data_IF_343157987708
#
_entry.id   IF_343157987708
#
_cell.length_a   1.000
_cell.length_b   1.000
_cell.length_c   1.000
_cell.angle_alpha   90.00
_cell.angle_beta   90.00
_cell.angle_gamma   90.00
#
_symmetry.space_group_name_H-M   'P 1'
#
loop_
_entity.id
_entity.type
_entity.pdbx_description
1 polymer ?
#
# COMPACT_ATOMS: atom_id res chain seq x y z
N UNK A 1 72.62 -10.21 6.67
CA UNK A 1 73.52 -9.76 7.83
C UNK A 1 73.08 -8.57 7.91
N UNK A 2 72.70 -7.93 9.21
CA UNK A 2 73.12 -6.55 9.18
C UNK A 2 71.98 -5.33 9.17
N UNK A 3 71.23 -5.33 10.36
CA UNK A 3 70.36 -3.91 10.71
C UNK A 3 71.48 -2.72 10.67
N UNK A 4 70.45 -1.89 11.08
CA UNK A 4 70.93 -0.63 11.31
C UNK A 4 69.75 -0.20 11.50
N UNK A 5 68.68 0.31 12.81
CA UNK A 5 68.02 1.04 13.05
C UNK A 5 69.18 2.13 13.41
N UNK A 6 68.49 3.66 13.37
CA UNK A 6 68.53 4.87 14.58
C UNK A 6 68.10 5.96 13.54
N UNK A 7 67.42 7.16 14.80
CA UNK A 7 66.42 7.34 15.70
C UNK A 7 66.04 8.63 15.52
N UNK A 8 65.12 9.22 16.23
CA UNK A 8 64.77 10.79 16.40
C UNK A 8 65.54 11.30 17.48
N UNK A 9 65.64 12.53 17.57
CA UNK A 9 65.37 13.89 18.95
C UNK A 9 64.82 14.83 18.29
N UNK A 10 63.57 15.52 18.88
CA UNK A 10 63.31 15.96 20.03
C UNK A 10 63.56 17.21 21.08
N UNK A 11 62.79 17.56 21.54
CA UNK A 11 62.63 19.22 22.41
C UNK A 11 63.14 20.32 21.99
N UNK A 12 62.99 21.34 22.33
CA UNK A 12 62.35 21.94 23.55
C UNK A 12 62.06 23.13 23.72
N UNK A 13 60.80 23.36 24.41
CA UNK A 13 60.69 23.68 25.74
C UNK A 13 60.74 25.13 26.38
N UNK A 14 60.02 25.65 27.40
CA UNK A 14 60.14 26.54 28.12
C UNK A 14 59.07 27.83 28.10
N UNK A 15 58.20 28.51 28.86
CA UNK A 15 58.11 28.12 30.66
C UNK A 15 56.97 29.25 31.26
N UNK A 16 56.27 29.32 32.41
CA UNK A 16 56.14 30.40 33.02
C UNK A 16 54.70 31.12 33.16
N UNK A 17 53.56 30.51 34.40
CA UNK A 17 53.39 30.85 35.87
C UNK A 17 53.15 32.10 35.74
N UNK A 18 52.13 31.58 37.54
CA UNK A 18 51.29 32.57 38.23
C UNK A 18 49.91 32.40 37.79
N UNK A 19 49.46 32.31 39.38
CA UNK A 19 48.36 32.42 40.19
C UNK A 19 47.19 32.56 40.31
N UNK A 20 46.78 32.19 41.40
CA UNK A 20 45.56 31.86 42.07
C UNK A 20 44.33 33.57 42.00
N UNK A 21 42.85 32.99 42.31
CA UNK A 21 42.25 34.35 43.06
C UNK A 21 40.76 33.60 43.08
N UNK A 22 40.23 33.75 43.94
CA UNK A 22 39.05 32.82 45.45
C UNK A 22 37.49 33.73 44.54
N UNK A 23 36.99 32.23 45.12
CA UNK A 23 35.83 32.22 45.85
C UNK A 23 34.89 33.26 45.29
N UNK A 24 33.55 32.22 45.37
CA UNK A 24 32.21 32.91 46.35
C UNK A 24 31.06 31.07 46.75
N UNK A 25 31.43 31.10 47.90
CA UNK A 25 30.34 30.22 48.51
C UNK A 25 28.58 30.40 48.94
N UNK A 26 27.83 29.11 48.48
CA UNK A 26 26.89 29.07 49.85
C UNK A 26 26.28 27.60 49.17
N UNK A 27 26.41 26.53 50.03
CA UNK A 27 26.02 26.25 51.20
C UNK A 27 24.54 26.33 51.71
N UNK A 28 23.98 25.44 52.04
CA UNK A 28 23.91 24.52 52.76
C UNK A 28 22.80 23.83 52.21
N UNK A 29 22.56 22.35 52.46
CA UNK A 29 22.60 21.38 52.90
C UNK A 29 21.84 20.75 53.83
N UNK A 30 21.29 19.56 53.98
CA UNK A 30 20.92 18.45 54.93
C UNK A 30 18.99 19.03 55.48
N UNK A 31 18.23 18.03 55.56
CA UNK A 31 18.52 16.85 55.74
C UNK A 31 16.73 16.41 56.46
N UNK A 32 16.49 14.93 55.89
CA UNK A 32 17.11 13.83 56.61
C UNK A 32 15.65 12.48 57.10
N UNK A 33 16.34 11.55 56.31
CA UNK A 33 15.68 10.07 56.53
C UNK A 33 14.50 9.82 56.82
N UNK A 34 14.01 8.77 55.69
CA UNK A 34 13.91 7.76 55.69
C UNK A 34 12.47 6.61 56.38
N UNK A 35 12.24 5.56 56.09
CA UNK A 35 12.19 4.30 54.96
C UNK A 35 11.14 3.87 54.59
N UNK A 36 11.26 3.30 53.19
CA UNK A 36 10.58 1.61 53.05
C UNK A 36 9.31 1.98 52.46
N UNK A 37 9.39 2.06 51.46
CA UNK A 37 8.19 1.29 50.64
C UNK A 37 8.84 0.32 49.11
N UNK A 38 9.10 -0.88 49.17
CA UNK A 38 9.88 -1.52 48.32
C UNK A 38 8.29 -1.85 47.59
N UNK A 39 7.27 -0.84 46.39
CA UNK A 39 6.98 -0.93 45.25
C UNK A 39 7.58 -1.81 44.17
N UNK A 40 7.90 -3.09 43.84
CA UNK A 40 8.01 -3.69 43.15
C UNK A 40 7.42 -3.60 42.13
N UNK A 41 7.33 -2.55 41.24
CA UNK A 41 6.62 -2.02 40.31
C UNK A 41 6.58 -3.31 39.09
N UNK A 42 6.20 -4.13 39.24
CA UNK A 42 5.98 -5.57 38.37
C UNK A 42 6.25 -5.32 36.84
N UNK A 43 7.03 -5.52 36.18
CA UNK A 43 7.61 -5.17 34.89
C UNK A 43 6.59 -5.86 34.01
N UNK A 44 6.07 -6.95 34.23
CA UNK A 44 4.89 -7.42 33.75
C UNK A 44 3.70 -7.24 33.20
N UNK A 45 3.41 -5.84 33.51
CA UNK A 45 2.31 -4.56 33.27
C UNK A 45 2.75 -4.17 31.53
N UNK A 46 4.07 -3.92 31.55
CA UNK A 46 4.59 -3.76 29.82
C UNK A 46 4.53 -4.63 29.47
N UNK A 47 4.31 -6.21 29.60
CA UNK A 47 4.71 -7.12 29.12
C UNK A 47 3.33 -7.41 28.82
N UNK A 48 1.74 -7.35 29.27
CA UNK A 48 0.71 -7.19 29.25
C UNK A 48 -0.11 -7.00 28.25
N UNK A 49 0.28 -5.42 28.17
CA UNK A 49 0.00 -4.82 26.61
C UNK A 49 0.45 -5.40 25.57
N UNK A 50 1.21 -6.45 25.30
CA UNK A 50 1.53 -6.33 23.85
C UNK A 50 0.97 -7.97 23.09
N UNK A 51 0.07 -8.18 23.98
CA UNK A 51 -0.90 -9.20 23.10
C UNK A 51 -1.99 -9.67 23.31
N UNK A 52 -3.20 -8.13 23.38
CA UNK A 52 -4.89 -8.55 23.69
C UNK A 52 -4.99 -8.43 22.05
N UNK A 53 -5.62 -9.87 21.67
CA UNK A 53 -6.53 -10.11 20.73
C UNK A 53 -7.60 -9.25 20.63
N UNK A 54 -7.68 -7.99 19.43
CA UNK A 54 -8.35 -7.15 19.54
C UNK A 54 -10.13 -7.19 18.77
N UNK A 55 -9.66 -7.76 17.42
CA UNK A 55 -10.68 -8.25 16.58
C UNK A 55 -10.57 -9.75 16.17
N UNK A 56 -11.24 -10.80 16.21
CA UNK A 56 -11.66 -12.17 15.73
C UNK A 56 -10.07 -13.19 15.86
N UNK A 57 -9.30 -12.69 17.34
CA UNK A 57 -8.37 -13.52 17.42
C UNK A 57 -7.11 -13.02 17.15
N UNK A 58 -7.33 -11.98 16.25
CA UNK A 58 -5.87 -10.96 15.71
C UNK A 58 -5.24 -9.95 16.91
N UNK A 59 -3.96 -9.98 16.66
CA UNK A 59 -3.06 -8.62 17.14
C UNK A 59 -3.35 -7.35 15.90
N UNK A 60 -3.03 -6.36 16.90
CA UNK A 60 -3.14 -5.24 15.91
C UNK A 60 -2.42 -5.12 14.61
N UNK A 61 -1.19 -5.70 14.58
CA UNK A 61 0.08 -5.85 14.48
C UNK A 61 -0.18 -6.91 12.74
N UNK A 62 -0.78 -8.03 13.66
CA UNK A 62 -1.60 -8.85 12.66
C UNK A 62 -2.63 -7.84 11.53
N UNK A 63 -3.77 -7.23 12.50
CA UNK A 63 -4.63 -6.62 11.71
C UNK A 63 -3.98 -5.48 10.53
N UNK A 64 -3.34 -4.92 10.56
CA UNK A 64 -2.31 -3.23 9.80
C UNK A 64 -1.54 -4.27 9.17
N UNK A 65 -1.12 -5.49 8.92
CA UNK A 65 -0.73 -6.45 7.76
C UNK A 65 -1.37 -6.65 6.94
N UNK A 66 -2.31 -7.19 7.27
CA UNK A 66 -3.85 -7.69 6.45
C UNK A 66 -4.47 -6.63 5.80
N UNK A 67 -4.60 -5.55 6.55
CA UNK A 67 -4.93 -4.68 5.95
C UNK A 67 -4.22 -3.96 4.57
N UNK A 68 -2.93 -3.78 4.93
CA UNK A 68 -1.44 -3.38 4.26
C UNK A 68 -1.45 -4.45 2.78
N UNK A 69 -1.50 -5.68 2.83
CA UNK A 69 -1.87 -6.73 1.62
C UNK A 69 -3.10 -7.06 1.08
N UNK A 70 -4.59 -6.65 1.84
CA UNK A 70 -6.04 -6.82 1.53
C UNK A 70 -6.37 -6.06 0.19
N UNK A 71 -5.34 -4.45 0.55
CA UNK A 71 -5.17 -3.70 -0.97
C UNK A 71 -4.25 -3.70 -2.01
N UNK A 72 -3.57 -4.85 -1.96
CA UNK A 72 -2.66 -5.08 -3.44
C UNK A 72 -3.26 -5.94 -4.37
N UNK A 73 -4.60 -6.48 -4.04
CA UNK A 73 -5.22 -7.15 -4.93
C UNK A 73 -6.79 -6.43 -5.22
N UNK A 74 -7.21 -6.85 -6.43
CA UNK A 74 -8.86 -6.53 -6.82
C UNK A 74 -9.72 -6.76 -6.27
N UNK A 75 -9.98 -8.45 -6.33
CA UNK A 75 -10.60 -9.03 -5.59
C UNK A 75 -10.14 -9.52 -3.85
N UNK A 76 -9.99 -8.92 -3.37
CA UNK A 76 -8.89 -9.80 -2.20
C UNK A 76 -9.82 -11.07 -1.44
N UNK A 77 -10.81 -10.88 -1.28
CA UNK A 77 -11.71 -12.31 -0.73
C UNK A 77 -11.44 -13.45 -1.70
N UNK A 78 -10.94 -13.49 -2.85
CA UNK A 78 -11.20 -14.59 -3.84
C UNK A 78 -9.54 -15.12 -3.97
N UNK A 79 -8.38 -14.10 -2.68
CA UNK A 79 -6.97 -13.99 -3.09
C UNK A 79 -6.40 -14.17 -1.65
N UNK A 80 -7.48 -14.63 -0.83
CA UNK A 80 -7.35 -15.12 0.86
C UNK A 80 -5.92 -15.58 1.15
N UNK A 81 -5.36 -16.87 0.67
CA UNK A 81 -4.14 -17.41 0.52
C UNK A 81 -2.87 -16.39 0.40
N UNK A 82 -3.23 -15.50 -0.86
CA UNK A 82 -2.24 -14.73 -1.63
C UNK A 82 -1.95 -13.54 0.08
N UNK A 83 -2.87 -13.28 0.36
CA UNK A 83 -2.85 -11.83 1.28
C UNK A 83 -2.32 -12.62 2.61
N UNK A 84 -2.87 -14.18 3.00
CA UNK A 84 -2.37 -14.92 4.18
C UNK A 84 -0.43 -14.76 4.17
N UNK A 85 0.11 -15.06 2.83
CA UNK A 85 1.02 -15.26 2.66
C UNK A 85 2.50 -14.23 2.91
N UNK A 86 1.18 -13.10 2.55
CA UNK A 86 1.91 -11.47 2.37
C UNK A 86 1.85 -10.67 3.77
N UNK A 87 1.19 -11.01 4.98
CA UNK A 87 0.60 -10.51 5.83
C UNK A 87 1.38 -11.79 6.78
N UNK A 88 2.07 -12.68 6.71
CA UNK A 88 2.75 -13.63 7.37
C UNK A 88 1.44 -14.08 8.30
N UNK A 89 0.37 -14.52 8.24
CA UNK A 89 -0.85 -15.20 9.15
C UNK A 89 -1.30 -16.08 8.36
N UNK A 90 -0.46 -17.17 7.51
CA UNK A 90 -0.60 -18.34 7.24
C UNK A 90 -1.18 -19.67 8.09
N UNK A 91 -1.10 -19.28 9.65
CA UNK A 91 -1.35 -20.09 10.51
C UNK A 91 -2.94 -19.47 11.05
N UNK A 92 -3.50 -18.71 11.15
CA UNK A 92 -4.97 -18.66 10.51
C UNK A 92 -5.71 -19.24 9.10
N UNK A 93 -7.09 -19.81 9.88
CA UNK A 93 -7.85 -20.07 8.88
C UNK A 93 -8.22 -19.55 7.77
N UNK A 94 -8.46 -20.15 6.46
CA UNK A 94 -9.35 -19.09 5.58
C UNK A 94 -11.05 -18.52 5.76
N UNK A 95 -11.31 -19.10 7.25
CA UNK A 95 -12.46 -18.75 7.51
C UNK A 95 -12.49 -17.66 8.36
N UNK A 96 -11.34 -17.28 9.14
CA UNK A 96 -11.05 -16.27 9.96
C UNK A 96 -10.30 -15.31 9.51
N UNK A 97 -9.90 -15.50 7.85
CA UNK A 97 -8.86 -14.46 7.02
C UNK A 97 -9.91 -13.91 6.28
N UNK A 98 -11.24 -14.94 6.13
CA UNK A 98 -12.71 -14.53 5.34
C UNK A 98 -14.06 -13.21 6.25
N UNK A 99 -13.84 -13.67 7.32
CA UNK A 99 -14.35 -12.85 8.16
C UNK A 99 -13.71 -11.32 8.66
N UNK A 100 -12.21 -11.63 8.73
CA UNK A 100 -11.50 -10.18 8.87
C UNK A 100 -11.56 -9.70 7.70
N UNK A 101 -12.27 -9.81 6.67
CA UNK A 101 -12.11 -9.17 5.18
C UNK A 101 -13.26 -9.08 4.85
N UNK A 102 -14.35 -9.48 5.55
CA UNK A 102 -15.98 -9.10 5.55
C UNK A 102 -16.40 -7.54 6.30
N UNK A 103 -15.56 -8.24 7.28
CA UNK A 103 -15.82 -7.12 8.17
C UNK A 103 -15.08 -5.98 8.37
N UNK A 104 -13.84 -5.62 7.18
CA UNK A 104 -13.19 -4.52 6.74
C UNK A 104 -13.61 -4.12 5.43
N UNK A 105 -14.49 -4.68 4.79
CA UNK A 105 -15.14 -4.13 3.61
C UNK A 105 -16.59 -3.62 4.13
N UNK A 106 -17.33 -4.24 4.90
CA UNK A 106 -18.53 -3.82 5.42
C UNK A 106 -18.46 -2.55 6.37
N UNK A 107 -17.26 -2.33 6.66
CA UNK A 107 -16.79 -1.37 7.73
C UNK A 107 -16.25 0.26 6.48
N UNK A 108 -15.90 -0.61 5.62
CA UNK A 108 -15.63 0.53 4.70
C UNK A 108 -17.05 1.02 3.87
N UNK A 109 -17.95 0.07 3.91
CA UNK A 109 -19.00 0.86 3.16
C UNK A 109 -19.88 1.59 4.13
N UNK A 110 -19.97 1.14 4.91
CA UNK A 110 -20.80 2.03 6.13
C UNK A 110 -19.81 3.43 6.33
N UNK A 111 -18.98 3.36 6.67
CA UNK A 111 -18.06 4.99 6.90
C UNK A 111 -18.10 5.86 5.41
N UNK A 112 -18.30 4.86 4.32
CA UNK A 112 -18.55 5.12 3.08
C UNK A 112 -20.00 6.14 2.86
N UNK A 113 -20.68 5.23 3.26
CA UNK A 113 -22.46 5.93 3.19
C UNK A 113 -22.38 7.28 3.76
N UNK A 114 -22.15 6.97 5.76
CA UNK A 114 -22.10 7.90 6.33
C UNK A 114 -21.08 9.11 6.08
N UNK A 115 -20.14 9.08 5.11
CA UNK A 115 -19.50 10.37 4.93
C UNK A 115 -20.28 10.75 3.56
N UNK A 116 -21.22 10.53 2.68
CA UNK A 116 -22.17 10.68 1.85
C UNK A 116 -23.13 11.69 2.21
N UNK A 117 -23.65 10.71 2.88
CA UNK A 117 -24.67 11.45 3.78
C UNK A 117 -24.62 12.94 4.71
N UNK A 118 -23.14 12.86 5.28
CA UNK A 118 -22.47 14.19 5.66
C UNK A 118 -22.21 15.42 4.75
N UNK A 119 -21.58 14.97 3.56
CA UNK A 119 -21.53 15.87 2.27
C UNK A 119 -22.65 16.18 1.63
N UNK A 120 -23.90 15.54 1.53
CA UNK A 120 -25.02 15.82 1.05
C UNK A 120 -25.70 16.93 2.19
N UNK A 121 -25.20 16.83 3.08
CA UNK A 121 -26.21 17.59 4.65
C UNK A 121 -25.49 18.87 4.52
N UNK A 122 -24.22 18.84 4.28
CA UNK A 122 -23.66 20.16 4.17
C UNK A 122 -23.92 20.79 2.86
N UNK A 123 -24.05 20.17 1.65
CA UNK A 123 -24.16 20.96 0.72
C UNK A 123 -25.69 21.40 0.73
N UNK A 124 -26.81 21.44 1.63
CA UNK A 124 -27.87 21.83 1.78
C UNK A 124 -28.03 23.29 2.36
N UNK A 125 -27.01 23.71 2.78
CA UNK A 125 -26.55 24.63 3.75
C UNK A 125 -25.87 25.55 3.08
N UNK A 126 -25.92 26.54 2.94
CA UNK A 126 -25.32 28.07 2.03
C UNK A 126 -23.87 28.04 3.26
N UNK A 127 -23.18 27.82 2.30
CA UNK A 127 -21.84 27.55 2.98
C UNK A 127 -21.26 29.18 3.04
N UNK A 128 -20.95 29.42 4.89
CA UNK A 128 -20.61 30.82 5.09
C UNK A 128 -19.59 30.66 5.22
N UNK A 129 -18.23 29.99 4.71
CA UNK A 129 -16.78 30.05 5.10
C UNK A 129 -16.31 29.51 4.53
N UNK A 130 -15.52 29.88 3.28
CA UNK A 130 -14.65 29.67 2.46
C UNK A 130 -13.89 29.15 2.46
N UNK A 131 -13.43 27.92 3.67
CA UNK A 131 -12.48 26.67 3.63
C UNK A 131 -13.02 25.44 3.44
N UNK A 132 -13.08 25.47 2.00
CA UNK A 132 -12.78 23.96 1.60
C UNK A 132 -12.15 23.00 2.74
N UNK A 133 -12.43 22.44 3.16
CA UNK A 133 -11.63 21.43 3.79
C UNK A 133 -11.40 20.25 3.14
N UNK A 134 -10.13 20.15 2.98
CA UNK A 134 -9.46 19.08 2.02
C UNK A 134 -9.76 17.60 2.23
N UNK A 135 -10.77 17.29 0.99
CA UNK A 135 -11.59 16.15 1.48
C UNK A 135 -10.52 15.00 1.38
N UNK A 136 -10.07 14.21 2.26
CA UNK A 136 -9.59 13.05 2.78
C UNK A 136 -10.48 12.06 2.01
N UNK A 137 -11.84 11.86 2.27
CA UNK A 137 -12.32 11.10 2.26
C UNK A 137 -13.05 10.53 3.42
N UNK A 138 -13.20 9.25 3.66
CA UNK A 138 -14.31 8.64 4.56
C UNK A 138 -12.75 8.00 5.25
N UNK A 139 -13.16 7.74 6.86
CA UNK A 139 -11.71 7.18 7.72
C UNK A 139 -12.97 6.72 9.21
N UNK A 140 -12.34 5.83 9.05
CA UNK A 140 -12.86 4.48 10.34
C UNK A 140 -12.12 4.40 11.07
N UNK A 141 -12.78 3.63 12.29
CA UNK A 141 -11.85 2.95 13.08
C UNK A 141 -11.93 1.66 12.99
N UNK A 142 -11.42 0.40 12.70
CA UNK A 142 -11.16 -0.77 12.57
C UNK A 142 -10.42 -1.33 13.58
N UNK A 143 -11.38 -1.66 14.56
CA UNK A 143 -10.56 -1.86 16.08
C UNK A 143 -10.13 -0.51 16.55
N UNK A 144 -8.62 -0.77 16.82
CA UNK A 144 -7.77 0.66 17.34
C UNK A 144 -7.15 1.05 16.10
N UNK A 145 -7.70 0.74 14.56
CA UNK A 145 -6.15 1.28 13.63
C UNK A 145 -7.58 2.14 12.32
N UNK A 146 -6.85 3.35 12.20
CA UNK A 146 -7.86 3.79 11.39
C UNK A 146 -7.23 3.80 9.96
N UNK A 147 -8.37 3.22 9.29
CA UNK A 147 -8.71 3.09 8.22
C UNK A 147 -8.98 4.25 7.15
N UNK A 148 -8.47 4.63 6.09
CA UNK A 148 -8.41 5.61 4.60
C UNK A 148 -9.16 4.76 4.03
N UNK A 149 -10.73 4.98 3.48
CA UNK A 149 -11.24 4.05 2.92
C UNK A 149 -10.91 4.57 1.44
N UNK A 150 -10.85 5.81 0.78
CA UNK A 150 -10.43 6.22 -0.47
C UNK A 150 -9.77 6.26 -1.05
N UNK A 151 -8.13 5.83 -0.42
CA UNK A 151 -7.08 5.04 -0.65
C UNK A 151 -6.72 3.89 -1.07
N UNK A 152 -7.61 2.99 -0.23
CA UNK A 152 -7.87 1.57 -0.20
C UNK A 152 -8.66 1.48 -1.36
N UNK A 153 -9.35 1.95 -1.53
CA UNK A 153 -10.75 1.50 -2.35
C UNK A 153 -10.27 1.80 -4.04
N UNK A 154 -9.22 3.18 -4.01
CA UNK A 154 -8.52 3.49 -5.39
C UNK A 154 -7.81 2.63 -5.45
N UNK A 155 -7.00 1.86 -4.98
CA UNK A 155 -5.85 1.06 -5.35
C UNK A 155 -6.56 -0.30 -5.67
N UNK A 156 -7.52 -0.41 -5.29
CA UNK A 156 -8.38 -1.89 -5.58
C UNK A 156 -9.09 -1.66 -6.66
N UNK A 157 -9.43 -0.43 -7.25
CA UNK A 157 -10.20 0.08 -8.54
C UNK A 157 -9.36 0.28 -9.63
N UNK A 158 -8.23 0.64 -9.49
CA UNK A 158 -7.13 0.43 -10.70
C UNK A 158 -6.48 -0.99 -10.45
N UNK A 159 -6.37 -2.12 -9.88
CA UNK A 159 -6.37 -3.10 -10.50
C UNK A 159 -7.33 -4.16 -11.05
N UNK A 160 -8.84 -3.81 -11.30
CA UNK A 160 -9.81 -4.61 -11.52
C UNK A 160 -9.40 -4.44 -13.35
N UNK A 161 -9.09 -3.75 -14.08
CA UNK A 161 -8.70 -3.93 -15.35
C UNK A 161 -7.89 -5.00 -15.38
N UNK A 162 -6.54 -5.25 -14.62
CA UNK A 162 -5.96 -6.19 -14.85
C UNK A 162 -6.71 -7.25 -14.58
N UNK A 163 -7.28 -8.09 -13.32
CA UNK A 163 -8.11 -8.58 -12.93
C UNK A 163 -9.06 -9.38 -13.90
N UNK A 164 -9.82 -8.35 -14.50
CA UNK A 164 -10.88 -8.94 -15.77
C UNK A 164 -10.32 -9.26 -16.79
N UNK A 165 -8.73 -8.50 -17.31
CA UNK A 165 -8.03 -9.05 -18.15
C UNK A 165 -7.50 -10.36 -18.10
N UNK A 166 -6.93 -11.03 -16.96
CA UNK A 166 -6.84 -11.76 -16.26
C UNK A 166 -7.92 -13.12 -16.41
N UNK A 167 -9.12 -13.01 -16.17
CA UNK A 167 -10.28 -13.51 -16.08
C UNK A 167 -10.72 -13.90 -16.95
N UNK A 168 -10.53 -12.90 -18.09
CA UNK A 168 -10.61 -13.07 -19.97
C UNK A 168 -9.50 -14.19 -20.46
N UNK A 169 -8.46 -14.61 -19.72
CA UNK A 169 -7.55 -15.19 -20.69
C UNK A 169 -8.12 -16.68 -20.07
N UNK A 170 -8.12 -16.67 -18.61
CA UNK A 170 -8.46 -17.93 -17.66
C UNK A 170 -6.93 -18.68 -17.46
N UNK A 171 -5.87 -18.11 -17.96
CA UNK A 171 -4.80 -18.26 -17.30
C UNK A 171 -3.61 -16.98 -17.47
N UNK A 172 -3.01 -16.62 -16.21
CA UNK A 172 -1.99 -15.33 -16.05
C UNK A 172 -0.83 -15.77 -17.26
N UNK A 173 -0.19 -16.84 -17.30
CA UNK A 173 0.69 -17.84 -17.82
C UNK A 173 0.74 -16.73 -19.85
N UNK A 174 -0.79 -16.69 -19.98
CA UNK A 174 -1.21 -16.42 -21.34
C UNK A 174 -1.27 -15.41 -21.42
N UNK A 175 -1.49 -13.74 -20.48
CA UNK A 175 -1.77 -13.25 -20.12
C UNK A 175 -0.84 -12.33 -21.67
N UNK A 176 -1.30 -11.21 -22.43
CA UNK A 176 -0.88 -10.30 -23.10
C UNK A 176 -1.36 -9.13 -22.79
N UNK A 177 -0.14 -8.26 -23.27
CA UNK A 177 -0.94 -6.37 -22.72
C UNK A 177 -1.42 -6.24 -24.37
N UNK A 178 -2.85 -5.37 -24.50
CA UNK A 178 -3.50 -5.21 -25.26
C UNK A 178 -2.68 -4.08 -26.11
N UNK A 179 -2.35 -3.98 -27.54
CA UNK A 179 -1.71 -2.71 -28.11
C UNK A 179 -0.39 -2.68 -27.42
N UNK A 180 -0.02 -1.72 -28.41
CA UNK A 180 1.98 -1.03 -27.36
C UNK A 180 1.91 -0.29 -26.22
N UNK A 181 2.20 -0.47 -24.94
CA UNK A 181 2.35 0.95 -24.21
C UNK A 181 3.86 1.72 -24.14
N UNK A 182 4.00 2.84 -24.34
CA UNK A 182 4.93 3.78 -24.41
C UNK A 182 6.08 3.52 -23.49
N UNK A 183 7.08 2.85 -24.30
CA UNK A 183 8.59 2.09 -23.98
C UNK A 183 8.63 2.94 -23.02
N UNK A 184 9.56 2.21 -21.69
CA UNK A 184 10.34 3.20 -20.60
C UNK A 184 11.48 3.17 -21.04
N UNK A 185 12.10 4.66 -20.58
CA UNK A 185 13.34 5.13 -21.40
C UNK A 185 14.56 5.68 -19.84
N UNK A 186 15.75 5.83 -20.09
CA UNK A 186 16.34 6.28 -18.51
C UNK A 186 16.10 5.51 -17.61
N UNK A 187 16.44 4.39 -17.30
CA UNK A 187 16.76 3.50 -16.59
C UNK A 187 17.91 3.11 -16.42
N UNK A 188 19.23 2.17 -16.05
CA UNK A 188 20.05 1.51 -16.37
C UNK A 188 20.03 0.42 -16.70
N UNK A 189 18.62 -0.18 -16.99
CA UNK A 189 18.86 -1.76 -17.34
C UNK A 189 17.62 -1.19 -18.48
N UNK A 190 17.78 -2.43 -19.22
CA UNK A 190 17.08 -2.20 -20.62
C UNK A 190 15.42 -3.09 -20.36
N UNK A 191 14.20 -2.36 -20.97
CA UNK A 191 13.04 -2.79 -19.73
C UNK A 191 12.00 -2.56 -21.21
N UNK A 192 11.58 -3.51 -22.11
CA UNK A 192 10.91 -4.09 -23.09
C UNK A 192 9.67 -4.29 -22.18
N UNK A 193 8.90 -4.72 -23.64
CA UNK A 193 7.33 -5.12 -23.20
C UNK A 193 6.85 -6.53 -22.14
N UNK A 194 7.93 -7.31 -22.73
CA UNK A 194 7.89 -9.24 -21.72
C UNK A 194 8.12 -8.59 -20.39
N UNK A 195 9.10 -7.63 -19.98
CA UNK A 195 9.34 -7.02 -18.76
C UNK A 195 7.92 -6.73 -17.95
N UNK A 196 7.40 -5.32 -18.63
CA UNK A 196 6.18 -5.21 -18.75
C UNK A 196 5.10 -6.05 -17.83
N UNK A 197 5.14 -7.20 -18.99
CA UNK A 197 4.26 -8.25 -18.67
C UNK A 197 4.97 -9.09 -17.77
N UNK A 198 5.69 -9.29 -17.46
CA UNK A 198 6.29 -9.84 -16.40
C UNK A 198 6.15 -9.48 -15.02
N UNK A 199 6.05 -7.83 -15.15
CA UNK A 199 5.28 -7.08 -13.91
C UNK A 199 4.33 -7.23 -13.68
N UNK A 200 3.23 -6.89 -14.55
CA UNK A 200 1.68 -7.21 -14.61
C UNK A 200 1.46 -8.61 -14.06
N UNK A 201 2.44 -9.61 -14.18
CA UNK A 201 1.62 -11.34 -13.82
C UNK A 201 2.33 -11.19 -12.21
N UNK A 202 3.20 -10.34 -12.15
CA UNK A 202 3.75 -10.49 -10.61
C UNK A 202 3.43 -9.73 -9.62
N UNK A 203 2.35 -9.15 -10.58
CA UNK A 203 1.43 -7.69 -9.64
C UNK A 203 0.03 -8.79 -9.33
N UNK A 204 -0.07 -9.38 -10.14
CA UNK A 204 -1.69 -10.13 -10.14
C UNK A 204 -1.27 -11.20 -9.27
N UNK A 205 -0.28 -12.07 -9.02
CA UNK A 205 0.37 -13.15 -8.38
C UNK A 205 0.70 -12.53 -6.63
N UNK A 206 1.32 -12.31 -6.82
CA UNK A 206 1.83 -11.23 -5.54
C UNK A 206 1.72 -10.02 -4.75
N UNK A 207 0.82 -9.33 -5.60
CA UNK A 207 0.03 -7.82 -5.35
C UNK A 207 1.04 -7.05 -5.58
N UNK A 208 -0.03 -5.93 -5.78
CA UNK A 208 0.99 -4.61 -6.21
C UNK A 208 1.81 -3.92 -4.72
N UNK A 209 3.15 -3.82 -4.87
CA UNK A 209 3.97 -3.23 -4.31
C UNK A 209 4.75 -4.12 -3.92
N UNK A 210 4.43 -5.51 -3.63
CA UNK A 210 5.72 -6.85 -3.56
C UNK A 210 6.71 -7.07 -4.59
N UNK A 211 7.26 -5.98 -4.67
CA UNK A 211 8.48 -5.88 -5.54
C UNK A 211 9.40 -6.96 -5.66
N UNK A 212 9.73 -7.29 -4.04
CA UNK A 212 11.11 -8.03 -3.88
C UNK A 212 10.31 -9.41 -4.62
N UNK A 213 9.39 -9.97 -3.95
CA UNK A 213 8.40 -11.11 -4.51
C UNK A 213 8.75 -11.28 -6.09
N UNK A 214 7.87 -10.21 -6.60
CA UNK A 214 8.23 -10.26 -8.00
C UNK A 214 9.71 -10.47 -8.69
N UNK A 215 10.60 -9.84 -8.09
CA UNK A 215 11.59 -9.58 -8.45
C UNK A 215 12.40 -11.16 -8.05
N UNK A 216 12.20 -12.08 -6.88
CA UNK A 216 12.74 -12.86 -6.58
C UNK A 216 12.01 -14.34 -7.69
N UNK A 217 11.13 -14.16 -8.02
CA UNK A 217 10.26 -15.21 -9.28
C UNK A 217 11.22 -15.59 -9.94
N UNK A 218 11.41 -16.61 -9.65
CA UNK A 218 12.61 -17.34 -11.62
C UNK A 218 11.58 -17.30 -12.56
N UNK A 219 10.09 -17.15 -12.55
CA UNK A 219 9.05 -17.44 -13.70
C UNK A 219 9.44 -16.07 -14.44
N UNK A 220 9.54 -15.07 -13.90
CA UNK A 220 9.57 -13.82 -14.40
C UNK A 220 10.81 -13.23 -15.05
N UNK A 221 12.34 -13.88 -14.67
CA UNK A 221 13.24 -13.42 -15.02
C UNK A 221 13.94 -12.22 -14.49
N UNK A 222 13.38 -11.12 -13.99
CA UNK A 222 13.45 -10.05 -13.71
C UNK A 222 14.58 -9.72 -12.50
N UNK A 223 15.37 -10.98 -11.38
CA UNK A 223 16.38 -11.18 -11.01
C UNK A 223 17.23 -10.94 -12.21
N UNK A 224 17.27 -11.57 -13.21
CA UNK A 224 18.68 -12.00 -13.99
C UNK A 224 18.71 -10.87 -14.67
N UNK A 225 17.54 -10.19 -15.22
CA UNK A 225 17.62 -8.72 -16.01
C UNK A 225 18.82 -7.52 -15.14
N UNK A 226 18.11 -7.74 -13.62
CA UNK A 226 18.80 -7.17 -12.65
C UNK A 226 20.39 -7.29 -11.76
N UNK A 227 21.03 -8.69 -12.58
CA UNK A 227 21.79 -9.26 -12.07
C UNK A 227 23.06 -9.38 -12.95
N UNK A 228 22.50 -8.58 -14.46
CA UNK A 228 23.73 -8.52 -15.30
C UNK A 228 24.27 -6.84 -15.44
N UNK A 229 25.35 -6.39 -14.50
CA UNK A 229 26.32 -6.76 -14.08
C UNK A 229 26.82 -7.00 -12.29
N UNK A 230 26.43 -8.14 -11.88
CA UNK A 230 27.40 -8.95 -11.29
C UNK A 230 28.55 -8.29 -9.84
N UNK A 231 28.20 -6.81 -9.79
CA UNK A 231 28.23 -6.18 -8.53
C UNK A 231 27.94 -5.10 -7.68
N UNK A 232 26.68 -4.61 -8.51
CA UNK A 232 26.14 -3.08 -8.35
C UNK A 232 25.00 -3.37 -7.08
N UNK A 233 24.67 -4.48 -7.03
CA UNK A 233 23.40 -4.72 -6.42
C UNK A 233 23.34 -4.52 -4.76
N UNK A 234 24.53 -4.81 -4.66
CA UNK A 234 24.80 -4.63 -3.02
C UNK A 234 24.81 -2.91 -1.92
N UNK A 235 25.18 -2.12 -2.94
CA UNK A 235 25.79 -0.96 -2.44
C UNK A 235 25.43 0.35 -2.83
N UNK A 236 24.83 0.23 -4.26
CA UNK A 236 24.69 1.68 -4.75
C UNK A 236 22.80 2.36 -4.87
N UNK A 237 22.00 2.85 -4.22
CA UNK A 237 21.12 3.30 -3.77
C UNK A 237 20.72 4.49 -5.10
N UNK A 238 22.06 4.27 -5.90
CA UNK A 238 21.58 5.75 -7.42
C UNK A 238 21.19 5.26 -8.09
N UNK A 239 21.04 3.65 -8.41
CA UNK A 239 20.58 3.17 -9.94
C UNK A 239 18.87 2.93 -9.86
N UNK A 240 18.87 2.89 -11.21
CA UNK A 240 17.41 2.60 -11.34
C UNK A 240 17.28 1.07 -12.31
N UNK A 241 15.92 0.68 -12.20
CA UNK A 241 14.94 0.87 -11.48
C UNK A 241 14.91 0.78 -9.62
N UNK A 242 14.06 1.19 -8.99
CA UNK A 242 13.84 1.02 -7.61
C UNK A 242 12.53 1.08 -7.30
N UNK A 243 12.04 0.67 -6.39
CA UNK A 243 11.12 0.42 -6.07
C UNK A 243 9.64 1.98 -6.26
N UNK A 244 10.14 2.99 -6.57
CA UNK A 244 9.38 3.92 -6.77
C UNK A 244 9.49 4.45 -8.16
N UNK A 245 10.26 3.80 -9.10
CA UNK A 245 10.21 3.55 -10.46
C UNK A 245 9.52 2.61 -10.95
N UNK A 246 9.16 1.20 -10.38
CA UNK A 246 8.51 0.05 -10.83
C UNK A 246 7.35 0.71 -10.10
N UNK A 247 7.26 1.37 -9.58
CA UNK A 247 5.83 1.59 -8.61
C UNK A 247 4.92 2.55 -9.87
N UNK A 248 5.67 3.64 -10.10
CA UNK A 248 5.50 4.68 -11.42
C UNK A 248 5.63 3.84 -12.38
N UNK A 249 6.08 2.93 -13.05
CA UNK A 249 5.55 1.97 -14.13
C UNK A 249 4.69 1.36 -13.88
N UNK A 250 3.72 0.58 -13.04
CA UNK A 250 2.50 -0.24 -12.88
C UNK A 250 1.92 0.52 -12.93
N UNK A 251 1.76 1.94 -11.94
CA UNK A 251 0.47 2.29 -12.05
C UNK A 251 0.10 2.92 -13.91
N UNK A 252 1.10 3.09 -14.43
CA UNK A 252 0.65 3.73 -16.13
C UNK A 252 0.62 2.43 -16.71
N UNK A 253 1.35 0.88 -16.29
CA UNK A 253 0.23 0.08 -17.32
C UNK A 253 -1.45 -0.26 -16.63
N UNK A 254 -1.48 -0.07 -15.33
CA UNK A 254 -3.11 -0.32 -14.49
C UNK A 254 -3.52 0.55 -15.40
N UNK A 255 -3.06 2.34 -15.42
CA UNK A 255 -4.09 3.08 -16.06
C UNK A 255 -3.89 2.89 -18.08
N UNK A 256 -3.07 2.38 -18.48
CA UNK A 256 -3.00 2.41 -19.75
C UNK A 256 -4.46 0.41 -20.33
N UNK A 257 -4.43 -0.41 -19.57
CA UNK A 257 -5.19 -1.63 -19.30
C UNK A 257 -6.70 -0.72 -19.27
N UNK A 258 -6.61 0.08 -18.24
CA UNK A 258 -8.36 1.08 -17.83
C UNK A 258 -8.18 0.97 -18.89
N UNK A 259 -7.77 2.33 -20.23
CA UNK A 259 -7.81 2.98 -21.15
C UNK A 259 -7.91 1.78 -22.51
N UNK A 260 -7.87 0.77 -22.70
CA UNK A 260 -7.40 -0.02 -23.47
C UNK A 260 -9.10 -0.80 -23.49
N UNK A 261 -9.59 -1.18 -22.13
CA UNK A 261 -10.39 -2.09 -22.04
C UNK A 261 -12.16 -1.29 -22.24
N UNK A 262 -11.81 0.23 -22.00
CA UNK A 262 -13.37 1.14 -22.30
C UNK A 262 -13.21 1.62 -23.51
N UNK A 263 -12.17 1.09 -24.42
CA UNK A 263 -11.93 1.36 -26.21
C UNK A 263 -12.63 0.77 -26.70
N UNK A 264 -12.16 -0.47 -26.45
CA UNK A 264 -13.40 -1.81 -26.82
C UNK A 264 -14.39 -2.18 -26.16
N UNK A 265 -15.03 -1.92 -24.74
CA UNK A 265 -16.45 -1.40 -24.81
C UNK A 265 -16.95 -0.76 -25.72
N UNK A 266 -16.17 0.43 -25.85
CA UNK A 266 -17.07 1.38 -26.89
C UNK A 266 -17.42 1.29 -28.41
N UNK A 267 -16.05 0.55 -28.68
CA UNK A 267 -16.47 -0.32 -30.33
C UNK A 267 -17.00 -1.01 -30.38
N UNK A 268 -17.47 -1.97 -29.41
CA UNK A 268 -18.59 -2.98 -29.37
C UNK A 268 -19.79 -2.31 -28.92
N UNK A 269 -20.28 -1.33 -28.19
CA UNK A 269 -21.42 -0.40 -28.44
C UNK A 269 -21.63 0.18 -29.84
N UNK A 270 -20.78 0.61 -31.26
CA UNK A 270 -21.28 1.31 -31.52
C UNK A 270 -21.62 0.20 -33.09
N UNK A 271 -21.48 -1.01 -32.98
CA UNK A 271 -22.38 -2.09 -33.98
C UNK A 271 -23.78 -2.12 -33.36
N UNK A 272 -24.63 -1.94 -34.40
CA UNK A 272 -26.12 -1.72 -34.58
C UNK A 272 -26.33 -3.01 -34.14
N UNK A 273 -27.81 -3.28 -33.82
CA UNK A 273 -28.30 -4.62 -33.62
C UNK A 273 -28.95 -5.44 -34.67
N UNK A 274 -28.57 -6.29 -35.72
CA UNK A 274 -29.42 -6.68 -36.39
C UNK A 274 -30.37 -7.92 -35.47
N UNK A 275 -31.73 -7.37 -36.14
CA UNK A 275 -32.91 -8.37 -35.39
C UNK A 275 -32.60 -10.01 -36.03
N UNK A 276 -32.75 -10.70 -34.90
CA UNK A 276 -33.57 -12.00 -35.67
C UNK A 276 -34.22 -12.68 -34.06
N UNK A 277 -35.15 -13.17 -34.73
CA UNK A 277 -36.26 -13.69 -33.35
C UNK A 277 -35.47 -15.09 -32.57
N UNK A 278 -36.19 -15.23 -31.53
CA UNK A 278 -37.45 -16.04 -30.38
C UNK A 278 -36.55 -17.66 -30.39
N UNK A 279 -36.68 -17.99 -29.74
CA UNK A 279 -36.87 -18.30 -28.15
C UNK A 279 -36.45 -18.71 -27.18
N UNK A 280 -36.52 -18.79 -26.09
CA UNK A 280 -35.95 -18.99 -24.40
C UNK A 280 -35.93 -20.47 -24.16
N UNK A 281 -34.51 -20.81 -23.85
CA UNK A 281 -34.97 -22.31 -22.49
C UNK A 281 -33.72 -21.92 -21.63
N UNK A 282 -34.79 -21.92 -19.89
CA UNK A 282 -34.11 -21.64 -18.82
C UNK A 282 -33.52 -22.91 -18.35
N UNK A 283 -32.37 -22.68 -17.24
CA UNK A 283 -31.81 -22.97 -16.25
C UNK A 283 -30.13 -23.36 -16.00
N UNK A 284 -29.87 -22.24 -15.16
CA UNK A 284 -29.35 -22.45 -13.35
C UNK A 284 -27.99 -23.04 -13.79
N UNK A 285 -27.02 -22.19 -12.76
CA UNK A 285 -26.31 -21.98 -11.69
C UNK A 285 -25.06 -21.28 -11.08
N UNK A 286 -25.80 -19.87 -11.12
CA UNK A 286 -25.24 -18.94 -10.94
C UNK A 286 -24.53 -18.97 -9.76
N UNK A 287 -23.18 -19.05 -8.99
CA UNK A 287 -22.59 -18.72 -7.67
C UNK A 287 -22.57 -17.41 -7.38
N UNK A 288 -23.39 -17.20 -6.02
CA UNK A 288 -23.00 -15.50 -6.27
C UNK A 288 -21.77 -14.87 -5.56
N UNK A 289 -21.42 -13.95 -7.35
CA UNK A 289 -20.37 -13.39 -7.30
C UNK A 289 -20.07 -11.47 -6.20
N UNK A 290 -19.95 -11.95 -5.20
CA UNK A 290 -19.30 -10.86 -4.48
C UNK A 290 -19.92 -9.77 -5.53
N UNK A 291 -21.23 -9.21 -5.07
CA UNK A 291 -21.95 -8.14 -5.33
C UNK A 291 -21.55 -6.76 -3.99
N UNK A 292 -21.09 -7.21 -3.27
CA UNK A 292 -21.07 -6.13 -1.51
C UNK A 292 -19.29 -5.41 -2.46
N UNK A 293 -19.13 -5.91 -3.15
CA UNK A 293 -17.14 -5.33 -3.39
C UNK A 293 -17.50 -3.97 -4.66
N UNK A 294 -18.49 -4.81 -5.72
CA UNK A 294 -18.80 -3.90 -7.13
C UNK A 294 -19.46 -2.82 -6.64
N UNK A 295 -20.70 -3.02 -5.66
CA UNK A 295 -21.11 -1.84 -4.97
C UNK A 295 -20.44 -0.87 -4.43
N UNK A 296 -19.05 -1.65 -4.09
CA UNK A 296 -18.48 -0.45 -2.96
C UNK A 296 -17.70 0.66 -4.35
N UNK A 297 -17.18 -0.05 -5.01
CA UNK A 297 -15.93 0.27 -6.39
C UNK A 297 -17.23 1.53 -6.79
N UNK A 298 -18.22 1.33 -6.97
CA UNK A 298 -19.56 2.22 -7.81
C UNK A 298 -19.83 3.03 -6.99
N UNK A 299 -19.87 3.10 -5.59
CA UNK A 299 -20.20 4.19 -4.42
C UNK A 299 -19.04 5.03 -5.03
N UNK A 300 -17.65 4.81 -5.05
CA UNK A 300 -16.72 4.92 -4.76
C UNK A 300 -16.07 5.98 -6.01
N UNK A 301 -16.66 5.61 -7.26
CA UNK A 301 -16.86 5.95 -8.72
C UNK A 301 -17.98 7.37 -8.73
N UNK A 302 -19.06 7.43 -8.14
CA UNK A 302 -19.85 8.21 -7.92
C UNK A 302 -19.70 9.17 -6.85
N UNK A 303 -18.88 9.17 -5.80
CA UNK A 303 -18.40 10.03 -5.26
C UNK A 303 -17.27 11.18 -5.58
N UNK A 304 -16.24 10.51 -6.62
CA UNK A 304 -15.50 10.99 -7.20
C UNK A 304 -16.19 11.80 -8.24
N UNK A 305 -16.96 11.26 -9.24
CA UNK A 305 -17.76 11.89 -10.22
C UNK A 305 -18.57 13.34 -10.02
N UNK A 306 -18.84 13.09 -8.56
CA UNK A 306 -19.71 14.14 -7.90
C UNK A 306 -18.61 15.60 -7.31
N UNK A 307 -17.37 14.96 -6.40
CA UNK A 307 -16.21 16.08 -6.21
C UNK A 307 -15.87 16.67 -7.69
N UNK A 308 -15.56 15.84 -8.62
CA UNK A 308 -15.10 16.78 -9.96
C UNK A 308 -16.32 16.96 -10.81
N UNK A 309 -17.22 16.81 -10.94
CA UNK A 309 -18.75 18.04 -11.33
C UNK A 309 -18.61 19.58 -10.04
N UNK A 310 -18.66 18.98 -9.21
CA UNK A 310 -18.31 20.75 -8.55
C UNK A 310 -17.05 21.26 -8.59
N UNK A 311 -16.18 21.06 -8.94
CA UNK A 311 -15.16 21.56 -9.05
C UNK A 311 -15.17 22.36 -10.28
N UNK A 312 -15.90 21.66 -11.47
CA UNK A 312 -16.86 22.55 -13.11
C UNK A 312 -17.42 23.70 -12.49
N UNK A 313 -18.00 23.81 -11.66
CA UNK A 313 -19.31 24.71 -11.65
C UNK A 313 -18.86 26.20 -10.77
N UNK A 314 -17.57 25.62 -10.27
CA UNK A 314 -16.95 26.58 -9.39
C UNK A 314 -15.85 27.88 -10.31
N UNK A 315 -15.61 27.60 -11.76
CA UNK A 315 -15.45 28.07 -12.68
C UNK A 315 -15.99 28.60 -13.83
N UNK A 316 -17.42 28.37 -13.79
CA UNK A 316 -18.30 29.47 -14.46
C UNK A 316 -19.10 30.48 -14.20
N UNK A 317 -18.23 31.42 -13.06
CA UNK A 317 -19.18 32.36 -12.62
C UNK A 317 -17.80 33.48 -12.62
#
# INVERSE_FOLDING_TARGET
>A
LNLSILQIPEVAAEAGDSDEDEKKKKRRKRGRDSPLSEEEGSDEDKRKRARRKLLFNFTESEVRRFIRSFRKFAEPLTRLEAIAQDAELEEFSKNELEQLGNELLAGCQKAQAEYEEKIKEAMKKPMEDGKRRQDRGAIFKFGNIDVYVRPLLKMQSDLIPLHNLVKSVGDIRLLQIPGYPKEQKGWDVEWDIADDLALLKGIYQYGLGSWEEIKMDPSYGLAEKVRVPFMIWLKDKSKKPQSKHIQARAEYLLKYLARSTKATENTSTRMKPLKKNHPSVSSTLGIPVNTKFSSLVNSFNLIRSLSSSNKLMAYNV
#
